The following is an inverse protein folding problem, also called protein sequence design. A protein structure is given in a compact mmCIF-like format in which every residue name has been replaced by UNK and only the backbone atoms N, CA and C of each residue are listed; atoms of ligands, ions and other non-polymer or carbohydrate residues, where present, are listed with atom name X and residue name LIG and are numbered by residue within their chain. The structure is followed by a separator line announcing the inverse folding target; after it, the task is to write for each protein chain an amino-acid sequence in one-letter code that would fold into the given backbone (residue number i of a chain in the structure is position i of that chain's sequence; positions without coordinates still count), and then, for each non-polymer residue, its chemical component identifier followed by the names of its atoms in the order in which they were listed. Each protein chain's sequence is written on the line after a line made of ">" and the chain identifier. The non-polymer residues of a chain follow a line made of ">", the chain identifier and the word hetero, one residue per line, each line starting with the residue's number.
data_IF_208808683579
#
_entry.id   IF_208808683579
#
_cell.length_a   1.000
_cell.length_b   1.000
_cell.length_c   1.000
_cell.angle_alpha   90.00
_cell.angle_beta   90.00
_cell.angle_gamma   90.00
#
_symmetry.space_group_name_H-M   'P 1'
#
loop_
_entity.id
_entity.type
_entity.pdbx_description
1 polymer ?
#
# COMPACT_ATOMS: atom_id res chain seq x y z
N UNK A 1 5.13 8.43 -1.18
CA UNK A 1 4.47 9.94 -1.35
C UNK A 1 3.00 9.99 -0.02
N UNK A 2 2.34 8.91 -0.39
CA UNK A 2 1.29 8.66 0.77
C UNK A 2 1.54 7.98 2.44
N UNK A 3 2.48 7.50 1.94
CA UNK A 3 3.08 6.65 3.37
C UNK A 3 3.55 7.92 4.02
N UNK A 4 4.73 9.16 3.52
CA UNK A 4 5.70 9.79 4.00
C UNK A 4 4.69 11.08 4.49
N UNK A 5 3.23 10.93 3.77
CA UNK A 5 2.00 12.37 4.30
C UNK A 5 0.92 11.46 5.22
N UNK A 6 0.75 10.55 5.57
CA UNK A 6 0.31 9.58 6.33
C UNK A 6 1.24 9.93 7.87
N UNK A 7 2.53 9.40 7.94
CA UNK A 7 3.28 9.89 8.82
C UNK A 7 3.13 11.43 9.04
N UNK A 8 3.24 12.23 8.18
CA UNK A 8 3.31 14.24 8.71
C UNK A 8 2.35 14.54 9.09
N UNK A 9 1.16 14.19 8.78
CA UNK A 9 0.26 14.49 9.16
C UNK A 9 -1.06 13.29 9.65
N UNK A 10 -0.36 12.92 10.90
CA UNK A 10 -0.85 11.60 11.23
C UNK A 10 -2.25 12.12 12.15
N UNK A 11 -2.44 12.81 12.54
CA UNK A 11 -3.30 13.84 13.54
C UNK A 11 -4.53 13.66 12.51
N UNK A 12 -4.65 14.26 11.29
CA UNK A 12 -5.55 14.16 10.45
C UNK A 12 -6.32 13.01 9.26
N UNK A 13 -5.14 12.10 8.85
CA UNK A 13 -5.56 10.79 8.03
C UNK A 13 -6.02 10.41 8.81
N UNK A 14 -6.62 9.68 8.72
CA UNK A 14 -7.36 8.15 9.27
C UNK A 14 -7.27 7.01 8.00
N UNK A 15 -6.88 7.43 6.92
CA UNK A 15 -6.77 5.93 5.85
C UNK A 15 -5.77 6.66 5.16
N UNK A 16 -5.16 5.66 4.54
CA UNK A 16 -3.83 5.27 3.85
C UNK A 16 -3.87 4.03 2.69
N UNK A 17 -3.96 4.17 1.41
CA UNK A 17 -3.56 3.36 0.88
C UNK A 17 -2.78 3.50 -0.31
N UNK A 18 -1.88 2.49 -1.37
CA UNK A 18 -1.03 2.40 -1.83
C UNK A 18 -0.89 1.43 -2.75
N UNK A 19 -1.26 1.66 -4.24
CA UNK A 19 -1.67 0.48 -4.94
C UNK A 19 -0.04 0.65 -5.75
N UNK A 20 0.17 -0.70 -5.92
CA UNK A 20 1.67 -0.18 -6.50
C UNK A 20 2.97 0.49 -6.32
N UNK A 21 2.87 0.90 -4.71
CA UNK A 21 3.80 1.74 -4.32
C UNK A 21 5.12 1.26 -4.40
N UNK A 22 6.03 2.46 -5.38
CA UNK A 22 7.35 2.50 -5.79
C UNK A 22 8.42 3.13 -4.50
N UNK A 23 9.77 2.79 -4.29
CA UNK A 23 10.04 3.49 -2.99
C UNK A 23 9.58 3.87 -1.46
N UNK A 24 8.81 2.83 -1.25
CA UNK A 24 8.47 2.54 0.20
C UNK A 24 9.49 2.46 1.47
N UNK A 25 10.15 1.45 0.52
CA UNK A 25 11.68 0.87 1.09
C UNK A 25 12.94 1.26 0.37
N UNK A 26 13.61 2.17 0.57
CA UNK A 26 15.04 2.65 0.35
C UNK A 26 15.85 2.55 1.24
N UNK A 27 17.35 2.66 0.88
CA UNK A 27 18.48 2.78 1.58
C UNK A 27 18.99 4.23 2.50
N UNK A 28 17.45 5.17 1.42
CA UNK A 28 17.85 6.80 1.90
C UNK A 28 17.28 6.80 3.33
N UNK A 29 17.89 7.69 3.92
CA UNK A 29 17.57 8.32 5.34
C UNK A 29 16.10 8.99 4.92
N UNK A 30 15.38 9.67 4.06
CA UNK A 30 14.38 9.72 4.04
C UNK A 30 13.36 8.66 3.81
N UNK A 31 13.84 7.41 3.59
CA UNK A 31 12.45 6.02 3.21
C UNK A 31 11.50 6.17 4.12
N UNK A 32 10.12 6.32 3.40
CA UNK A 32 9.20 6.49 4.11
C UNK A 32 8.61 5.17 5.34
N UNK A 33 9.75 4.05 4.85
CA UNK A 33 9.46 2.81 5.92
C UNK A 33 9.95 3.17 7.45
N UNK A 34 10.86 4.30 7.05
CA UNK A 34 11.15 4.60 8.56
C UNK A 34 10.66 5.85 9.48
N UNK A 35 9.27 6.02 9.09
CA UNK A 35 8.54 7.11 9.40
C UNK A 35 7.41 6.79 9.99
N UNK A 36 6.67 5.03 9.01
CA UNK A 36 5.75 4.27 8.97
C UNK A 36 4.85 4.35 10.84
N UNK A 37 6.31 4.13 11.28
CA UNK A 37 5.62 4.50 12.98
C UNK A 37 4.82 5.45 13.64
N UNK A 38 4.67 6.35 12.41
CA UNK A 38 3.89 7.89 13.09
C UNK A 38 2.72 7.74 12.53
N UNK A 39 2.17 6.58 11.74
CA UNK A 39 1.17 6.71 11.05
C UNK A 39 0.07 6.13 12.11
N UNK A 40 -1.20 6.99 12.41
CA UNK A 40 -2.23 6.77 13.60
C UNK A 40 -3.01 5.97 12.89
N UNK A 41 -3.71 6.51 11.58
CA UNK A 41 -4.83 5.55 10.83
C UNK A 41 -4.18 4.17 10.07
N UNK A 42 -5.21 3.62 9.36
CA UNK A 42 -5.38 2.33 9.07
C UNK A 42 -4.57 2.70 7.45
N UNK A 43 -3.46 1.53 7.61
CA UNK A 43 -2.57 1.84 6.25
C UNK A 43 -2.77 0.11 5.38
N UNK A 44 -3.39 0.85 4.14
CA UNK A 44 -3.53 -0.63 3.18
C UNK A 44 -1.98 -0.35 2.29
N UNK A 45 -1.49 -1.68 1.49
CA UNK A 45 -0.22 -1.57 1.00
C UNK A 45 -0.38 -2.48 -0.03
N UNK A 46 -0.93 -2.66 -1.18
CA UNK A 46 -1.00 -3.09 -2.06
C UNK A 46 -0.11 -3.63 -2.93
N UNK A 47 0.50 -4.57 -3.50
CA UNK A 47 1.70 -4.83 -4.83
C UNK A 47 1.23 -5.92 -5.57
N UNK A 48 1.59 -5.81 -6.72
CA UNK A 48 2.33 -6.65 -7.64
C UNK A 48 2.89 -7.90 -7.33
N UNK A 49 2.25 -9.18 -7.67
CA UNK A 49 3.49 -10.40 -7.83
C UNK A 49 4.89 -10.00 -8.24
N UNK A 50 4.34 -9.61 -9.62
CA UNK A 50 5.48 -9.54 -10.72
C UNK A 50 6.07 -8.22 -11.27
N UNK A 51 5.84 -7.42 -9.92
CA UNK A 51 6.41 -5.94 -9.92
C UNK A 51 7.83 -5.67 -10.73
N UNK A 52 8.14 -5.49 -11.73
CA UNK A 52 9.85 -5.03 -11.45
C UNK A 52 10.51 -3.91 -11.36
N UNK A 53 9.16 -2.94 -10.67
CA UNK A 53 9.50 -1.53 -9.61
C UNK A 53 9.76 -2.36 -8.11
N UNK A 54 9.00 -3.48 -7.59
CA UNK A 54 9.79 -3.86 -6.69
C UNK A 54 9.61 -4.99 -6.62
N UNK A 55 11.11 -5.55 -6.53
CA UNK A 55 11.38 -6.66 -6.74
C UNK A 55 11.28 -7.31 -5.41
N UNK A 56 11.14 -8.42 -5.46
CA UNK A 56 11.05 -9.94 -4.60
C UNK A 56 11.64 -9.46 -3.08
N UNK A 57 12.93 -9.27 -3.24
CA UNK A 57 13.93 -9.17 -2.66
C UNK A 57 13.18 -7.87 -1.26
N UNK A 58 13.19 -6.33 -2.48
CA UNK A 58 12.61 -5.22 -1.36
C UNK A 58 10.99 -5.44 -0.94
N UNK A 59 10.08 -6.46 -1.34
CA UNK A 59 9.09 -6.43 -1.10
C UNK A 59 9.08 -7.63 -0.14
N UNK A 60 9.86 -8.97 0.51
CA UNK A 60 10.24 -9.29 1.56
C UNK A 60 10.63 -7.66 2.68
N UNK A 61 11.58 -6.99 2.38
CA UNK A 61 12.22 -6.17 3.46
C UNK A 61 10.74 -5.24 3.72
N UNK A 62 9.70 -5.01 2.79
CA UNK A 62 8.62 -4.28 3.48
C UNK A 62 7.84 -4.71 4.20
N UNK A 63 7.67 -6.50 3.77
CA UNK A 63 6.34 -7.49 4.84
C UNK A 63 6.98 -7.23 6.36
N UNK A 64 8.60 -7.31 6.01
CA UNK A 64 9.01 -7.36 7.53
C UNK A 64 9.31 -6.17 8.35
N UNK A 65 9.57 -5.08 7.65
CA UNK A 65 9.39 -3.65 8.25
C UNK A 65 8.07 -3.35 8.78
N UNK A 66 6.60 -3.56 7.72
CA UNK A 66 5.59 -3.20 8.31
C UNK A 66 4.87 -4.55 9.02
N UNK A 67 5.41 -5.44 9.17
CA UNK A 67 4.36 -6.83 9.88
C UNK A 67 4.23 -6.01 11.76
N UNK A 68 5.00 -5.28 11.89
CA UNK A 68 4.81 -5.01 13.39
C UNK A 68 3.81 -3.79 13.60
N UNK A 69 3.27 -3.81 12.85
CA UNK A 69 2.17 -2.44 12.38
C UNK A 69 0.92 -3.27 12.44
N UNK A 70 0.03 -2.61 13.53
CA UNK A 70 -1.07 -3.48 13.70
C UNK A 70 -2.49 -2.71 12.68
N UNK A 71 -1.52 -1.59 12.51
CA UNK A 71 -2.99 -1.04 11.25
C UNK A 71 -2.88 -0.58 10.14
N UNK A 72 -1.39 -1.80 9.83
CA UNK A 72 -1.08 -2.07 8.22
C UNK A 72 -1.13 -3.34 7.89
N UNK A 73 -1.56 -3.25 6.78
CA UNK A 73 -2.54 -4.21 6.04
C UNK A 73 -1.60 -4.50 4.58
N UNK A 74 -0.87 -5.46 4.03
CA UNK A 74 -0.23 -5.75 2.98
C UNK A 74 -0.38 -6.86 2.17
N UNK A 75 -1.04 -6.61 1.31
CA UNK A 75 -1.63 -7.46 0.10
C UNK A 75 -0.58 -7.71 -0.97
N UNK A 76 -0.34 -9.25 -1.26
CA UNK A 76 0.50 -9.29 -2.91
C UNK A 76 -0.20 -10.02 -3.38
N UNK A 77 -0.82 -9.47 -4.84
CA UNK A 77 -1.77 -9.92 -5.96
C UNK A 77 -1.26 -11.36 -6.78
N UNK A 78 -1.42 -12.34 -6.76
CA UNK A 78 -0.33 -13.15 -7.49
C UNK A 78 -0.69 -13.22 -8.76
N UNK A 79 0.58 -13.25 -9.38
CA UNK A 79 -0.25 -13.27 -10.79
C UNK A 79 -0.51 -12.14 -11.85
N UNK A 80 0.40 -11.01 -11.02
CA UNK A 80 -0.04 -9.69 -11.22
C UNK A 80 1.18 -8.50 -11.91
N UNK A 81 1.34 -8.13 -12.31
CA UNK A 81 2.18 -7.00 -13.15
C UNK A 81 1.70 -5.55 -12.22
N UNK A 82 2.99 -5.03 -12.55
CA UNK A 82 2.81 -3.19 -12.49
C UNK A 82 1.24 -2.40 -13.24
N UNK A 83 0.55 -1.93 -12.40
CA UNK A 83 -1.12 -1.58 -12.84
C UNK A 83 -1.95 -2.60 -13.22
N UNK A 84 -1.96 -3.52 -12.58
CA UNK A 84 -2.93 -4.24 -13.01
C UNK A 84 -4.58 -3.99 -12.23
N UNK A 85 -4.80 -2.66 -11.49
CA UNK A 85 -5.82 -2.43 -11.55
C UNK A 85 -6.90 -1.51 -12.58
N UNK A 86 -5.90 -0.78 -13.41
CA UNK A 86 -6.20 -0.11 -14.47
C UNK A 86 -6.35 -0.93 -15.83
N UNK A 87 -8.19 -0.61 -16.06
CA UNK A 87 -8.58 -1.65 -16.96
C UNK A 87 -7.91 -0.98 -18.85
N UNK A 88 -7.53 0.41 -18.72
CA UNK A 88 -6.56 0.82 -19.72
C UNK A 88 -4.78 0.22 -19.99
N UNK A 89 -4.50 -0.82 -19.48
CA UNK A 89 -3.42 -0.81 -19.16
C UNK A 89 -3.33 -2.50 -19.30
N UNK A 90 -2.13 -2.66 -20.11
CA UNK A 90 -1.77 -4.16 -20.62
C UNK A 90 -2.03 -5.20 -19.97
N UNK A 91 -2.03 -4.53 -18.83
CA UNK A 91 -1.46 -5.53 -17.63
C UNK A 91 -2.66 -5.72 -16.43
N UNK A 92 -3.60 -5.27 -17.17
CA UNK A 92 -5.17 -5.32 -16.37
C UNK A 92 -5.12 -6.56 -15.82
N UNK A 93 -5.65 -7.36 -14.89
CA UNK A 93 -6.41 -8.73 -14.56
C UNK A 93 -7.53 -8.13 -13.55
N UNK A 94 -8.50 -8.69 -14.10
CA UNK A 94 -10.34 -7.85 -13.49
C UNK A 94 -10.21 -8.56 -12.10
N UNK A 95 -10.45 -9.77 -12.16
CA UNK A 95 -10.51 -10.42 -10.95
C UNK A 95 -9.31 -9.52 -9.84
N UNK A 96 -8.43 -9.38 -10.09
CA UNK A 96 -7.56 -8.68 -9.12
C UNK A 96 -7.97 -7.34 -8.85
N UNK A 97 -8.18 -6.84 -9.95
CA UNK A 97 -8.88 -5.03 -10.10
C UNK A 97 -9.67 -4.85 -8.86
N UNK A 98 -10.88 -6.12 -9.07
CA UNK A 98 -12.34 -5.94 -7.88
C UNK A 98 -12.11 -6.13 -6.80
N UNK A 99 -11.60 -7.01 -6.63
CA UNK A 99 -10.56 -7.07 -5.26
C UNK A 99 -9.84 -6.13 -4.64
N UNK A 100 -9.13 -5.61 -5.31
CA UNK A 100 -8.34 -4.25 -4.48
C UNK A 100 -9.27 -3.20 -4.81
N UNK A 101 -9.91 -2.81 -5.53
CA UNK A 101 -11.18 -1.53 -5.21
C UNK A 101 -11.58 -1.73 -4.19
N UNK A 102 -12.31 -3.08 -4.16
CA UNK A 102 -13.13 -3.64 -2.97
C UNK A 102 -13.11 -3.25 -2.04
N UNK A 103 -11.33 -3.56 -1.42
CA UNK A 103 -10.86 -3.35 -0.26
C UNK A 103 -10.39 -2.16 -0.40
N UNK A 104 -9.96 -1.30 -1.07
CA UNK A 104 -10.04 0.69 -0.62
C UNK A 104 -11.21 1.30 -0.41
N UNK A 105 -12.30 0.86 -1.46
CA UNK A 105 -13.58 1.16 -0.05
C UNK A 105 -14.13 1.11 0.97
N UNK A 106 -13.96 -0.63 1.51
CA UNK A 106 -13.99 -0.63 2.62
C UNK A 106 -13.51 0.18 3.73
N UNK A 107 -12.06 0.29 3.12
CA UNK A 107 -11.03 1.25 4.23
C UNK A 107 -11.74 2.36 3.94
N UNK A 108 -12.05 3.01 3.36
CA UNK A 108 -12.61 4.14 3.28
C UNK A 108 -14.00 4.17 4.14
N UNK A 109 -14.71 4.03 4.00
CA UNK A 109 -15.72 3.20 4.21
C UNK A 109 -15.89 3.40 6.11
N UNK A 110 -14.84 2.43 6.42
CA UNK A 110 -14.29 2.17 8.01
C UNK A 110 -14.08 3.34 8.48
N UNK A 111 -13.28 4.11 7.90
CA UNK A 111 -12.18 5.09 8.68
C UNK A 111 -13.18 6.32 8.57
N UNK A 112 -13.48 6.65 7.64
CA UNK A 112 -13.89 8.62 7.16
C UNK A 112 -15.84 8.41 7.24
N UNK A 113 -16.85 7.53 7.59
CA UNK A 113 -18.15 7.80 7.48
C UNK A 113 -17.99 8.07 9.08
N UNK A 114 -18.89 9.16 9.18
CA UNK A 114 -19.31 9.41 10.57
C UNK A 114 -20.31 8.24 10.98
N UNK A 115 -20.38 7.98 12.14
CA UNK A 115 -21.50 6.90 12.75
C UNK A 115 -22.54 7.95 13.28
#
# INVERSE_FOLDING_TARGET
>A
FVVSCGASYADKIRAIASFYGVDIFTEKDDSPHLVADKIKGELYLAFAEKDKWVPKATLIKIKKSFSKYKNCFIEVYPSTDHGFAFPERNTYVKEAAEIHWKKLIQLFDKNLKKQ
#
